data_IF_537904306243
#
_entry.id   IF_537904306243
#
_cell.length_a   1.000
_cell.length_b   1.000
_cell.length_c   1.000
_cell.angle_alpha   90.00
_cell.angle_beta   90.00
_cell.angle_gamma   90.00
#
_symmetry.space_group_name_H-M   'P 1'
#
loop_
_entity.id
_entity.type
_entity.pdbx_description
1 polymer ?
#
# COMPACT_ATOMS: atom_id res chain seq x y z
N UNK A 1 -17.99 -15.01 2.80
CA UNK A 1 -17.18 -15.90 2.09
C UNK A 1 -15.67 -15.97 2.91
N UNK A 2 -15.57 -17.22 2.75
CA UNK A 2 -14.31 -17.88 2.94
C UNK A 2 -12.97 -17.85 1.80
N UNK A 3 -11.93 -16.88 2.16
CA UNK A 3 -11.20 -17.06 0.72
C UNK A 3 -10.32 -18.02 1.17
N UNK A 4 -10.02 -18.54 -0.07
CA UNK A 4 -8.82 -19.36 -0.51
C UNK A 4 -7.26 -18.62 -0.59
N UNK A 5 -6.72 -20.07 0.76
CA UNK A 5 -5.52 -19.78 0.92
C UNK A 5 -4.63 -20.20 0.42
N UNK A 6 -3.59 -19.40 -0.25
CA UNK A 6 -2.65 -19.80 -1.42
C UNK A 6 -1.31 -19.82 -0.66
N UNK A 7 -0.18 -20.38 -0.50
CA UNK A 7 1.27 -19.92 -0.11
C UNK A 7 2.27 -19.76 -1.22
N UNK A 8 3.04 -18.86 -1.36
CA UNK A 8 3.77 -18.42 -2.24
C UNK A 8 5.20 -18.11 -1.75
N UNK A 9 6.23 -18.67 -2.78
CA UNK A 9 8.02 -18.68 -2.08
C UNK A 9 8.45 -17.44 -1.88
N UNK A 10 8.64 -16.67 -1.06
CA UNK A 10 9.43 -15.51 -0.36
C UNK A 10 11.22 -16.26 -0.18
N UNK A 11 11.92 -15.10 -0.59
CA UNK A 11 13.46 -15.26 -0.71
C UNK A 11 13.60 -15.44 0.54
N UNK A 12 14.69 -16.04 0.82
CA UNK A 12 14.95 -16.59 2.53
C UNK A 12 13.76 -17.13 3.66
N UNK A 13 12.60 -17.63 3.01
CA UNK A 13 11.69 -17.69 3.97
C UNK A 13 10.79 -19.12 3.67
N UNK A 14 11.20 -19.87 4.18
CA UNK A 14 10.52 -21.22 4.24
C UNK A 14 8.97 -21.62 4.33
N UNK A 15 8.63 -20.27 5.00
CA UNK A 15 7.35 -20.33 5.56
C UNK A 15 6.17 -19.72 4.25
N UNK A 16 7.38 -19.32 3.21
CA UNK A 16 6.20 -18.56 1.93
C UNK A 16 5.70 -17.27 2.52
N UNK A 17 5.00 -16.63 1.91
CA UNK A 17 3.77 -15.54 1.73
C UNK A 17 2.46 -16.01 1.92
N UNK A 18 1.38 -15.56 1.71
CA UNK A 18 0.06 -15.78 2.20
C UNK A 18 -0.62 -14.42 1.29
N UNK A 19 -1.50 -15.50 0.25
CA UNK A 19 -2.22 -14.90 -0.88
C UNK A 19 -3.77 -15.23 -0.80
N UNK A 20 -4.94 -14.27 0.29
CA UNK A 20 -5.74 -14.38 0.25
C UNK A 20 -6.93 -14.44 -0.88
N UNK A 21 -7.54 -14.95 -1.65
CA UNK A 21 -7.90 -14.98 -2.94
C UNK A 21 -9.62 -14.98 -2.12
N UNK A 22 -10.46 -14.39 -2.58
CA UNK A 22 -12.24 -13.80 -3.48
C UNK A 22 -12.39 -13.87 -4.55
N UNK A 23 -13.75 -14.27 -4.85
CA UNK A 23 -14.55 -14.01 -5.97
C UNK A 23 -14.00 -15.71 -6.87
N UNK A 24 -14.88 -15.45 -8.20
CA UNK A 24 -14.86 -16.32 -9.02
C UNK A 24 -13.75 -15.82 -10.18
N UNK A 25 -13.19 -17.33 -10.93
CA UNK A 25 -12.34 -17.20 -12.15
C UNK A 25 -12.87 -16.54 -13.47
N UNK A 26 -14.28 -16.36 -13.28
CA UNK A 26 -14.97 -15.62 -14.58
C UNK A 26 -15.18 -14.14 -14.78
N UNK A 27 -14.50 -13.41 -13.36
CA UNK A 27 -14.73 -12.39 -13.10
C UNK A 27 -13.75 -11.45 -14.34
N UNK A 28 -14.33 -10.44 -14.67
CA UNK A 28 -13.64 -9.67 -16.32
C UNK A 28 -12.19 -8.93 -15.79
N UNK A 29 -12.32 -8.51 -14.07
CA UNK A 29 -11.65 -8.09 -13.04
C UNK A 29 -11.13 -8.84 -12.30
N UNK A 30 -9.42 -8.87 -12.35
CA UNK A 30 -8.47 -9.61 -11.14
C UNK A 30 -7.59 -7.83 -10.38
N UNK A 31 -8.03 -8.27 -8.82
CA UNK A 31 -7.28 -7.38 -8.46
C UNK A 31 -6.58 -7.90 -7.51
N UNK A 32 -5.24 -7.28 -7.18
CA UNK A 32 -4.11 -7.53 -6.61
C UNK A 32 -4.07 -6.32 -5.47
N UNK A 33 -4.19 -6.53 -4.12
CA UNK A 33 -4.02 -5.64 -2.99
C UNK A 33 -2.84 -6.10 -2.28
N UNK A 34 -2.31 -5.20 -1.79
CA UNK A 34 -0.34 -5.45 -1.05
C UNK A 34 -0.17 -3.93 -0.42
N UNK A 35 -0.97 -4.11 0.85
CA UNK A 35 -0.50 -3.51 2.02
C UNK A 35 0.71 -3.26 2.32
N UNK A 36 1.13 -1.49 3.14
CA UNK A 36 2.29 -1.39 3.47
C UNK A 36 2.67 -1.41 5.34
N UNK A 37 2.84 -0.47 5.37
CA UNK A 37 2.65 -0.45 7.15
C UNK A 37 1.11 0.12 8.11
N UNK A 38 0.86 -0.20 8.49
CA UNK A 38 0.97 -1.85 9.52
C UNK A 38 -0.24 -3.08 9.11
N UNK A 39 -0.49 -3.06 7.89
CA UNK A 39 -1.40 -3.91 6.94
C UNK A 39 -1.04 -5.57 6.69
N UNK A 40 -1.90 -6.35 7.78
CA UNK A 40 -1.84 -7.91 7.56
C UNK A 40 -2.74 -7.97 6.34
N UNK A 41 -3.47 -8.86 5.91
CA UNK A 41 -4.27 -9.05 4.96
C UNK A 41 -5.69 -9.02 5.34
N UNK A 42 -5.73 -9.05 6.92
CA UNK A 42 -7.47 -8.90 7.48
C UNK A 42 -8.06 -7.37 7.31
N UNK A 43 -6.97 -6.50 7.19
CA UNK A 43 -7.74 -5.04 6.78
C UNK A 43 -8.73 -4.52 5.58
N UNK A 44 -8.05 -5.15 4.86
CA UNK A 44 -8.38 -5.33 3.49
C UNK A 44 -9.34 -6.47 3.02
N UNK A 45 -9.34 -7.20 4.05
CA UNK A 45 -10.65 -8.60 3.75
C UNK A 45 -12.12 -8.17 3.80
N UNK A 46 -12.73 -6.98 4.23
CA UNK A 46 -14.17 -6.59 4.13
C UNK A 46 -13.90 -5.94 2.81
N UNK A 47 -13.47 -5.24 2.33
CA UNK A 47 -13.46 -4.74 1.08
C UNK A 47 -13.31 -5.75 0.13
N UNK A 48 -12.49 -6.42 -0.08
CA UNK A 48 -12.13 -7.33 -0.80
C UNK A 48 -13.48 -8.32 -1.27
N UNK A 49 -14.04 -8.82 0.12
CA UNK A 49 -15.33 -9.55 -0.03
C UNK A 49 -15.98 -8.62 -0.56
N UNK A 50 -16.31 -7.58 -0.64
CA UNK A 50 -17.42 -6.71 -1.32
C UNK A 50 -17.19 -6.40 -2.65
N UNK A 51 -15.97 -6.33 -2.72
CA UNK A 51 -15.47 -6.48 -4.46
C UNK A 51 -15.49 -7.63 -5.33
N UNK A 52 -15.24 -8.88 -4.55
CA UNK A 52 -15.67 -10.07 -5.13
C UNK A 52 -17.28 -10.40 -5.09
N UNK A 53 -18.06 -9.82 -4.33
CA UNK A 53 -19.75 -9.58 -5.00
C UNK A 53 -19.74 -8.73 -5.74
N UNK A 54 -20.90 -8.97 -6.55
CA UNK A 54 -21.55 -8.09 -7.56
C UNK A 54 -22.98 -7.29 -6.62
N UNK A 55 -22.29 -6.13 -6.99
CA UNK A 55 -23.19 -4.99 -6.30
C UNK A 55 -24.37 -5.03 -7.52
N UNK A 56 -25.70 -5.06 -6.40
CA UNK A 56 -27.14 -4.91 -6.99
C UNK A 56 -27.49 -3.87 -7.92
N UNK A 57 -26.44 -2.73 -8.05
CA UNK A 57 -27.26 -1.38 -8.40
C UNK A 57 -26.45 -1.16 -9.72
N UNK A 58 -25.59 -1.85 -10.09
CA UNK A 58 -24.43 -1.06 -11.10
C UNK A 58 -23.53 -2.05 -11.86
N UNK A 59 -22.85 -3.11 -10.72
CA UNK A 59 -21.78 -4.01 -11.73
C UNK A 59 -22.54 -5.15 -11.50
N UNK A 60 -22.88 -5.70 -13.49
CA UNK A 60 -22.85 -7.30 -13.49
C UNK A 60 -22.32 -8.35 -12.63
N UNK A 61 -20.90 -7.40 -13.01
CA UNK A 61 -19.91 -8.93 -12.12
C UNK A 61 -18.94 -8.87 -11.10
N UNK A 62 -19.10 -9.50 -10.32
CA UNK A 62 -17.67 -9.31 -9.00
C UNK A 62 -16.35 -9.78 -9.64
N UNK A 63 -15.58 -9.19 -8.94
CA UNK A 63 -14.07 -9.10 -9.39
C UNK A 63 -13.34 -10.18 -8.48
N UNK A 64 -12.57 -10.82 -9.35
CA UNK A 64 -11.42 -12.44 -8.63
C UNK A 64 -10.28 -11.30 -8.09
N UNK A 65 -10.38 -11.38 -6.42
CA UNK A 65 -9.34 -10.52 -5.51
C UNK A 65 -8.70 -11.10 -4.81
N UNK A 66 -7.55 -11.25 -5.03
CA UNK A 66 -6.12 -11.68 -4.00
C UNK A 66 -5.95 -10.00 -3.00
N UNK A 67 -5.66 -10.71 -1.92
CA UNK A 67 -5.28 -9.78 -0.72
C UNK A 67 -3.85 -10.35 -0.57
N UNK A 68 -2.57 -9.59 -0.18
CA UNK A 68 -1.56 -10.13 0.10
C UNK A 68 -0.79 -9.03 0.72
N UNK A 69 -0.06 -9.26 1.93
CA UNK A 69 0.63 -8.41 2.40
C UNK A 69 2.15 -8.49 2.70
N UNK A 70 2.82 -7.48 3.47
CA UNK A 70 4.55 -8.04 3.77
C UNK A 70 5.03 -8.76 3.99
N UNK A 71 5.99 -9.16 4.31
CA UNK A 71 6.71 -10.93 4.86
C UNK A 71 6.63 -10.37 6.38
N UNK A 72 5.65 -11.38 7.29
CA UNK A 72 5.92 -11.07 8.82
C UNK A 72 5.04 -9.84 9.29
N UNK A 73 3.83 -9.35 8.69
CA UNK A 73 3.02 -8.63 8.47
C UNK A 73 1.57 -9.36 8.56
N UNK A 74 1.31 -10.14 8.23
CA UNK A 74 0.58 -11.40 8.52
C UNK A 74 0.30 -11.68 10.23
N UNK A 75 -0.63 -11.32 10.98
CA UNK A 75 -0.48 -11.83 12.28
C UNK A 75 -1.11 -12.99 12.85
N UNK A 76 -1.36 -13.42 12.12
CA UNK A 76 -1.63 -14.98 12.41
C UNK A 76 -1.00 -15.62 12.19
N UNK A 77 0.18 -15.56 11.19
CA UNK A 77 1.44 -16.21 10.66
C UNK A 77 2.34 -16.31 11.41
N UNK A 78 2.50 -14.84 11.87
CA UNK A 78 3.17 -14.32 13.08
C UNK A 78 3.52 -14.96 14.03
N UNK A 79 2.25 -15.10 14.63
CA UNK A 79 1.99 -16.06 16.17
C UNK A 79 2.39 -17.65 15.95
N UNK A 80 2.14 -18.17 14.66
CA UNK A 80 2.56 -19.51 14.74
C UNK A 80 3.94 -20.21 14.98
N UNK A 81 4.39 -21.11 15.88
CA UNK A 81 5.76 -21.47 16.79
C UNK A 81 6.69 -21.98 15.05
N UNK A 82 5.88 -22.79 14.10
CA UNK A 82 6.60 -22.85 12.75
C UNK A 82 6.64 -21.66 11.83
N UNK A 83 6.42 -20.74 12.11
CA UNK A 83 6.38 -19.17 11.60
C UNK A 83 7.45 -18.05 11.62
N UNK A 84 8.26 -18.89 12.99
CA UNK A 84 9.66 -17.95 13.40
C UNK A 84 10.90 -17.91 12.22
N UNK A 85 10.78 -18.49 11.36
CA UNK A 85 11.21 -18.34 10.34
C UNK A 85 11.59 -16.77 9.76
N UNK A 86 10.93 -16.01 10.27
CA UNK A 86 11.36 -14.58 9.28
C UNK A 86 12.47 -13.85 9.43
N UNK A 87 13.47 -13.50 8.25
CA UNK A 87 14.79 -13.19 8.40
C UNK A 87 14.43 -12.13 9.41
N UNK A 88 15.76 -12.60 10.22
CA UNK A 88 16.04 -11.69 11.66
C UNK A 88 16.22 -9.93 11.04
N UNK A 89 16.91 -9.63 10.01
CA UNK A 89 16.87 -8.84 9.34
C UNK A 89 15.52 -7.88 8.72
N UNK A 90 14.53 -8.19 8.14
CA UNK A 90 13.81 -7.74 8.08
C UNK A 90 13.94 -8.04 6.25
N UNK A 91 13.12 -7.54 5.46
CA UNK A 91 13.19 -7.46 4.19
C UNK A 91 13.35 -6.21 3.05
N UNK A 92 14.54 -6.28 2.22
CA UNK A 92 14.68 -5.07 1.86
C UNK A 92 13.88 -5.08 0.49
N UNK A 93 13.37 -3.91 -0.29
CA UNK A 93 12.43 -3.23 -1.11
C UNK A 93 12.24 -4.11 -2.66
N UNK A 94 13.30 -5.14 -2.72
CA UNK A 94 13.49 -6.13 -4.06
C UNK A 94 12.86 -7.28 -3.04
N UNK A 95 13.16 -8.00 -2.14
CA UNK A 95 12.65 -9.06 -1.73
C UNK A 95 11.51 -9.40 -1.04
N UNK A 96 10.86 -7.47 -0.86
CA UNK A 96 9.09 -7.44 -0.96
C UNK A 96 8.56 -7.52 -2.42
N UNK A 97 9.11 -6.36 -3.59
CA UNK A 97 8.85 -6.95 -4.52
C UNK A 97 8.79 -8.03 -5.20
N UNK A 98 9.86 -8.55 -5.36
CA UNK A 98 9.94 -10.49 -5.26
C UNK A 98 7.96 -10.73 -4.76
N UNK A 99 7.90 -10.91 -3.81
CA UNK A 99 6.52 -11.34 -3.21
C UNK A 99 5.27 -10.78 -4.12
N UNK A 100 5.22 -9.30 -4.63
CA UNK A 100 4.08 -9.39 -4.84
C UNK A 100 4.48 -9.59 -6.23
N UNK A 101 5.40 -9.67 -6.83
CA UNK A 101 5.11 -10.09 -8.53
C UNK A 101 4.85 -12.05 -8.00
N UNK A 102 5.59 -12.69 -7.29
CA UNK A 102 4.85 -14.01 -6.92
C UNK A 102 3.42 -14.23 -6.48
N UNK A 103 2.57 -13.40 -5.44
CA UNK A 103 1.63 -12.99 -5.47
C UNK A 103 0.32 -12.93 -6.83
N UNK A 104 1.33 -11.78 -7.45
CA UNK A 104 0.29 -11.91 -8.84
C UNK A 104 0.07 -13.12 -9.10
N UNK A 105 1.31 -13.92 -9.43
CA UNK A 105 1.49 -14.69 -10.57
C UNK A 105 0.73 -16.13 -10.22
N UNK A 106 0.77 -16.07 -8.87
CA UNK A 106 -0.19 -17.32 -8.05
C UNK A 106 -1.61 -16.53 -8.36
N UNK A 107 -1.76 -15.69 -7.75
CA UNK A 107 -3.45 -15.16 -8.29
C UNK A 107 -3.95 -15.74 -9.84
N UNK A 108 -3.04 -15.24 -10.37
CA UNK A 108 -3.50 -15.45 -11.88
C UNK A 108 -3.27 -17.25 -12.29
N UNK A 109 -2.73 -17.97 -11.81
CA UNK A 109 -2.13 -19.57 -11.53
C UNK A 109 -3.77 -19.88 -11.18
N UNK A 110 -4.34 -19.38 -9.61
CA UNK A 110 -6.23 -19.50 -9.26
C UNK A 110 -7.22 -18.85 -10.59
N UNK A 111 -6.65 -17.63 -11.00
CA UNK A 111 -7.77 -17.42 -11.84
C UNK A 111 -7.80 -17.71 -13.00
N UNK A 112 -6.93 -18.44 -13.63
CA UNK A 112 -6.92 -18.93 -14.98
C UNK A 112 -7.40 -20.69 -14.45
N UNK A 113 -7.25 -21.48 -13.61
CA UNK A 113 -7.51 -23.02 -12.95
C UNK A 113 -8.88 -23.09 -12.94
N UNK A 114 -9.85 -22.19 -12.37
CA UNK A 114 -11.52 -22.10 -12.01
C UNK A 114 -11.91 -21.21 -13.61
N UNK A 115 -11.14 -21.03 -14.74
CA UNK A 115 -11.99 -21.19 -15.96
C UNK A 115 -11.98 -22.21 -16.68
N UNK A 116 -13.30 -22.47 -16.65
CA UNK A 116 -13.79 -23.79 -17.73
C UNK A 116 -13.94 -23.68 -18.74
N UNK A 117 -13.93 -22.75 -19.28
CA UNK A 117 -13.99 -22.21 -20.90
C UNK A 117 -13.51 -21.28 -21.78
N UNK A 118 -13.18 -21.54 -22.77
CA UNK A 118 -12.98 -20.10 -24.00
C UNK A 118 -13.42 -19.25 -23.87
N UNK A 119 -13.13 -18.51 -22.65
CA UNK A 119 -13.16 -16.73 -23.27
C UNK A 119 -11.57 -16.62 -23.25
N UNK A 120 -11.97 -16.16 -24.63
CA UNK A 120 -10.59 -14.94 -25.61
C UNK A 120 -10.51 -13.68 -24.74
N UNK A 121 -11.13 -13.34 -23.72
CA UNK A 121 -10.54 -12.36 -23.24
C UNK A 121 -9.71 -12.09 -22.08
N UNK A 122 -8.66 -11.36 -22.29
CA UNK A 122 -7.63 -11.13 -21.30
C UNK A 122 -8.24 -10.33 -20.07
N UNK A 123 -7.92 -10.63 -18.69
CA UNK A 123 -8.40 -9.74 -17.88
C UNK A 123 -7.81 -8.87 -17.64
N UNK A 124 -8.71 -7.33 -17.05
CA UNK A 124 -8.59 -6.43 -16.59
C UNK A 124 -7.30 -6.54 -15.30
N UNK A 125 -6.46 -6.16 -15.25
CA UNK A 125 -5.59 -6.34 -13.54
C UNK A 125 -5.71 -5.15 -13.03
N UNK A 126 -5.84 -4.96 -11.98
CA UNK A 126 -5.51 -3.73 -10.90
C UNK A 126 -5.04 -3.91 -9.87
N UNK A 127 -4.05 -3.12 -9.54
CA UNK A 127 -3.22 -3.18 -8.17
C UNK A 127 -3.58 -2.58 -7.32
N UNK A 128 -4.17 -2.43 -6.28
CA UNK A 128 -4.21 -1.61 -4.85
C UNK A 128 -2.92 -1.75 -4.15
N UNK A 129 -2.50 -0.78 -3.70
CA UNK A 129 -1.27 -0.46 -2.61
C UNK A 129 -1.62 0.42 -1.36
N UNK A 130 -1.69 0.05 -0.66
CA UNK A 130 -1.60 1.11 0.47
C UNK A 130 -0.20 1.45 1.34
N UNK A 131 -0.14 3.25 1.81
CA UNK A 131 0.57 3.17 2.84
C UNK A 131 2.53 2.79 2.07
N UNK A 132 3.16 2.16 2.97
CA UNK A 132 4.96 1.65 2.25
C UNK A 132 4.63 0.73 1.30
N UNK A 133 3.38 -0.09 1.00
CA UNK A 133 3.08 -1.06 -0.19
C UNK A 133 2.93 -0.19 -1.39
N UNK A 134 2.72 0.94 -1.43
CA UNK A 134 3.33 1.88 -2.47
C UNK A 134 4.91 1.86 -3.66
N UNK A 135 5.15 1.67 -2.29
CA UNK A 135 7.36 1.75 -2.69
C UNK A 135 7.41 0.81 -3.77
N UNK A 136 6.98 -0.58 -3.28
CA UNK A 136 7.46 -1.22 -3.89
C UNK A 136 6.46 -1.61 -4.89
N UNK A 137 5.32 -1.71 -4.57
CA UNK A 137 4.10 -1.60 -5.91
C UNK A 137 4.04 -1.09 -6.63
N UNK A 138 4.63 -0.07 -6.58
CA UNK A 138 4.92 0.51 -7.70
C UNK A 138 6.48 0.55 -8.46
N UNK A 139 7.66 -0.13 -7.48
CA UNK A 139 8.59 -0.44 -8.18
C UNK A 139 8.07 -1.59 -9.25
N UNK A 140 7.24 -2.69 -8.72
CA UNK A 140 6.75 -3.70 -9.40
C UNK A 140 5.96 -3.64 -10.70
N UNK A 141 4.93 -2.22 -10.76
CA UNK A 141 4.61 -2.19 -11.83
C UNK A 141 5.41 -1.30 -12.89
N UNK A 142 6.46 -0.46 -12.42
CA UNK A 142 6.85 -0.08 -12.92
C UNK A 142 8.31 -0.88 -14.05
N UNK A 143 8.84 -2.05 -13.27
CA UNK A 143 9.66 -3.26 -13.99
C UNK A 143 8.44 -4.10 -14.63
N UNK A 144 7.65 -4.11 -14.30
CA UNK A 144 6.51 -4.81 -15.27
C UNK A 144 6.20 -4.64 -16.72
N UNK A 145 6.20 -3.18 -16.82
CA UNK A 145 6.28 -2.40 -18.05
C UNK A 145 7.90 -2.28 -18.36
N UNK A 146 8.77 -2.20 -18.16
CA UNK A 146 9.90 -1.91 -18.64
C UNK A 146 10.89 -3.16 -18.77
N UNK A 147 10.71 -4.08 -17.86
CA UNK A 147 11.53 -5.48 -17.90
C UNK A 147 10.61 -7.09 -18.55
N UNK A 148 11.33 -7.34 -19.77
CA UNK A 148 10.09 -8.35 -20.27
C UNK A 148 10.33 -9.63 -19.14
N UNK A 149 11.15 -9.96 -18.07
CA UNK A 149 11.02 -11.18 -17.46
C UNK A 149 10.18 -10.76 -15.78
N UNK A 150 9.79 -9.06 -15.88
CA UNK A 150 8.64 -9.23 -15.10
C UNK A 150 7.23 -9.07 -15.46
N UNK A 151 7.09 -9.10 -17.19
CA UNK A 151 5.63 -8.84 -18.36
C UNK A 151 4.96 -9.63 -17.85
N UNK A 152 4.88 -10.99 -17.19
CA UNK A 152 4.07 -12.17 -17.35
C UNK A 152 2.37 -11.35 -16.84
N UNK A 153 2.16 -10.35 -15.91
CA UNK A 153 1.41 -10.10 -15.81
C UNK A 153 1.32 -8.45 -14.97
N UNK A 154 1.23 -7.51 -16.27
CA UNK A 154 1.80 -6.10 -16.01
C UNK A 154 0.19 -5.52 -15.76
N UNK A 155 0.07 -4.93 -14.77
CA UNK A 155 -0.96 -4.40 -14.10
C UNK A 155 -1.33 -2.82 -15.18
N UNK A 156 -3.04 -3.03 -15.71
CA UNK A 156 -3.55 -2.01 -16.43
C UNK A 156 -3.68 -0.69 -15.97
N UNK A 157 -4.31 -0.77 -14.17
CA UNK A 157 -4.69 0.27 -13.32
C UNK A 157 -3.87 -0.16 -12.05
N UNK A 158 -4.08 1.22 -11.62
CA UNK A 158 -3.44 1.35 -10.25
C UNK A 158 -4.30 2.12 -9.25
N UNK A 159 -4.56 1.36 -8.12
CA UNK A 159 -5.35 1.89 -6.75
C UNK A 159 -4.28 2.69 -5.91
N UNK A 160 -4.35 3.62 -5.25
CA UNK A 160 -3.17 3.97 -4.38
C UNK A 160 -3.90 4.57 -3.25
N UNK A 161 -3.71 4.19 -2.32
CA UNK A 161 -4.34 4.22 -0.70
C UNK A 161 -3.08 5.15 0.07
N UNK A 162 -3.76 6.27 0.55
CA UNK A 162 -3.08 7.24 1.44
C UNK A 162 -1.64 7.78 1.07
N UNK A 163 -0.69 7.22 0.42
CA UNK A 163 0.27 7.42 0.11
C UNK A 163 0.28 7.73 -1.46
N UNK A 164 1.56 9.29 -1.95
CA UNK A 164 1.66 9.15 -3.05
C UNK A 164 2.76 9.21 -3.55
N UNK A 165 4.00 8.85 -4.13
CA UNK A 165 5.59 9.38 -4.50
C UNK A 165 5.79 9.96 -5.43
N UNK A 166 6.95 9.87 -5.62
CA UNK A 166 7.49 11.08 -6.60
C UNK A 166 6.80 10.56 -8.48
N UNK A 167 6.93 11.90 -9.21
CA UNK A 167 7.08 11.39 -10.47
C UNK A 167 7.72 10.80 -11.22
N UNK A 168 7.38 10.44 -12.30
CA UNK A 168 8.57 9.36 -13.09
C UNK A 168 9.27 10.49 -13.39
N UNK A 169 10.55 10.79 -14.07
CA UNK A 169 11.74 11.55 -14.31
C UNK A 169 11.44 12.26 -15.30
N UNK A 170 11.27 11.48 -16.41
CA UNK A 170 10.52 12.56 -17.54
C UNK A 170 9.54 14.02 -17.39
N UNK A 171 8.74 13.67 -16.13
CA UNK A 171 7.68 14.22 -15.74
C UNK A 171 8.22 15.46 -14.83
N UNK A 172 9.44 15.09 -14.14
CA UNK A 172 9.98 16.46 -13.24
C UNK A 172 9.85 17.84 -13.59
N UNK A 173 10.22 17.90 -14.85
CA UNK A 173 10.06 19.11 -15.86
C UNK A 173 9.03 20.10 -15.56
N UNK A 174 7.95 19.40 -15.42
CA UNK A 174 6.45 19.91 -15.93
C UNK A 174 5.80 20.78 -14.60
N UNK A 175 6.37 20.29 -12.95
CA UNK A 175 6.45 21.18 -11.80
C UNK A 175 7.18 21.10 -11.14
N UNK A 176 8.27 21.72 -11.43
CA UNK A 176 9.87 21.80 -11.37
C UNK A 176 9.66 22.87 -10.16
N UNK A 177 8.44 23.69 -10.32
CA UNK A 177 8.09 25.14 -9.20
C UNK A 177 7.92 24.33 -7.89
N UNK A 178 6.78 23.54 -7.81
CA UNK A 178 6.54 22.98 -6.47
C UNK A 178 7.45 22.12 -6.11
N UNK A 179 7.59 22.40 -4.25
CA UNK A 179 8.35 21.65 -3.54
C UNK A 179 7.67 20.19 -3.18
N UNK A 180 7.92 19.08 -3.12
CA UNK A 180 7.64 17.96 -2.88
C UNK A 180 7.31 17.91 -1.94
N UNK A 181 7.99 18.43 -1.03
CA UNK A 181 7.57 18.41 0.55
C UNK A 181 7.91 19.76 1.18
N UNK A 182 6.97 20.59 2.08
CA UNK A 182 7.52 21.80 3.00
C UNK A 182 8.37 21.47 3.97
N UNK A 183 9.25 22.13 4.58
CA UNK A 183 9.88 21.94 5.45
C UNK A 183 9.60 21.25 6.57
N UNK A 184 8.48 21.70 7.02
CA UNK A 184 7.85 20.91 8.18
C UNK A 184 7.14 19.46 8.01
N UNK A 185 6.80 19.16 6.89
CA UNK A 185 6.94 17.66 6.41
C UNK A 185 8.03 16.73 6.35
N UNK A 186 8.88 17.88 5.64
CA UNK A 186 10.34 16.99 5.88
C UNK A 186 10.94 16.45 7.76
N UNK A 187 10.51 17.24 8.26
CA UNK A 187 11.22 16.82 9.95
C UNK A 187 10.46 16.41 10.68
N UNK A 188 8.98 16.12 10.21
CA UNK A 188 7.55 14.91 10.68
C UNK A 188 8.01 13.79 9.67
N UNK A 189 8.21 13.41 8.61
CA UNK A 189 9.10 12.24 7.77
C UNK A 189 10.08 12.03 8.46
N UNK A 190 10.96 12.99 9.04
CA UNK A 190 12.86 12.21 9.31
C UNK A 190 12.45 11.91 10.93
N UNK A 191 11.36 12.79 11.44
CA UNK A 191 11.49 12.22 12.79
C UNK A 191 10.52 11.22 13.22
N UNK A 192 9.62 10.87 12.27
CA UNK A 192 8.97 9.80 12.48
C UNK A 192 9.19 8.48 12.06
N UNK A 193 9.21 8.62 11.12
CA UNK A 193 10.32 7.65 10.14
C UNK A 193 11.58 6.85 10.71
N UNK A 194 12.05 7.77 11.15
CA UNK A 194 13.73 8.03 11.75
C UNK A 194 13.78 6.96 13.24
N UNK A 195 12.92 7.47 13.73
CA UNK A 195 12.50 6.85 15.52
C UNK A 195 12.19 5.37 15.13
N UNK A 196 11.14 4.92 13.76
CA UNK A 196 10.72 3.39 13.64
C UNK A 196 12.15 2.48 12.81
N UNK A 197 12.86 3.54 11.99
CA UNK A 197 14.26 2.90 11.88
C UNK A 197 15.00 2.66 12.67
N UNK A 198 15.39 3.15 13.95
CA UNK A 198 15.64 2.97 15.14
C UNK A 198 16.03 1.92 15.34
N UNK A 199 14.33 2.30 15.99
CA UNK A 199 13.81 1.30 16.93
C UNK A 199 14.15 -0.22 16.27
N UNK A 200 13.73 -0.84 14.96
CA UNK A 200 13.73 -1.89 13.79
C UNK A 200 15.89 -2.30 14.33
N UNK A 201 16.62 -1.19 13.83
CA UNK A 201 17.97 -1.42 14.20
C UNK A 201 18.25 -1.82 15.39
N UNK A 202 17.79 -1.65 16.52
CA UNK A 202 18.17 -1.87 17.48
C UNK A 202 17.61 -2.83 17.72
N UNK A 203 16.28 -3.18 17.71
CA UNK A 203 15.88 -4.78 17.27
C UNK A 203 16.64 -6.09 16.75
N UNK A 204 17.30 -5.68 15.50
CA UNK A 204 17.74 -6.52 15.07
C UNK A 204 19.51 -6.46 15.18
N UNK A 205 20.02 -5.79 16.21
CA UNK A 205 21.43 -5.96 16.27
C UNK A 205 21.86 -5.91 17.94
N UNK A 206 20.69 -5.43 18.11
CA UNK A 206 21.04 -5.67 20.24
C UNK A 206 19.66 -6.83 20.49
N UNK A 207 18.77 -6.14 21.04
CA UNK A 207 17.80 -7.06 21.49
C UNK A 207 16.20 -6.39 21.08
N UNK A 208 15.23 -7.06 21.78
CA UNK A 208 13.76 -6.87 21.81
C UNK A 208 14.09 -5.47 22.88
N UNK A 209 14.28 -5.74 23.37
CA UNK A 209 14.17 -5.12 25.06
C UNK A 209 14.57 -3.53 24.80
N UNK A 210 15.99 -3.15 23.49
CA UNK A 210 16.72 -2.40 23.66
C UNK A 210 15.66 -1.64 22.27
N UNK A 211 15.38 -2.26 21.37
CA UNK A 211 14.42 -1.91 20.32
C UNK A 211 13.17 -1.15 20.70
N UNK A 212 12.39 -1.43 21.86
CA UNK A 212 11.21 -0.76 22.30
C UNK A 212 11.02 0.40 23.25
N UNK A 213 12.34 -0.09 24.42
CA UNK A 213 12.68 0.95 24.78
C UNK A 213 13.25 2.57 23.90
N UNK A 214 14.00 2.17 22.37
CA UNK A 214 14.22 3.13 21.98
C UNK A 214 12.77 3.93 21.00
N UNK A 215 12.10 2.96 20.65
CA UNK A 215 10.71 3.36 20.27
C UNK A 215 10.10 3.84 21.13
N UNK A 216 10.07 4.02 22.67
CA UNK A 216 9.12 4.62 23.28
C UNK A 216 9.77 5.92 23.23
N UNK A 217 11.16 5.98 23.58
CA UNK A 217 11.62 7.36 23.57
C UNK A 217 11.58 8.25 22.95
N UNK A 218 12.37 7.82 21.77
CA UNK A 218 12.08 8.52 20.50
C UNK A 218 10.50 9.08 20.49
N UNK A 219 9.84 7.97 20.32
CA UNK A 219 8.20 8.38 19.98
C UNK A 219 7.60 9.15 20.56
N UNK A 220 8.20 9.74 22.11
CA UNK A 220 7.61 10.24 22.73
C UNK A 220 8.13 11.86 22.46
N UNK A 221 9.42 11.80 22.26
CA UNK A 221 9.69 13.24 21.43
C UNK A 221 9.20 13.63 20.55
N UNK A 222 8.95 12.52 19.56
CA UNK A 222 7.99 13.28 18.42
C UNK A 222 6.80 13.90 18.99
N UNK A 223 5.78 12.79 19.56
CA UNK A 223 4.48 13.24 20.05
C UNK A 223 5.23 14.97 20.71
N UNK A 224 6.00 15.05 21.80
CA UNK A 224 6.39 16.29 22.56
C UNK A 224 6.24 17.59 21.37
N UNK A 225 7.47 17.23 20.05
CA UNK A 225 7.81 18.20 19.38
C UNK A 225 6.53 18.18 18.42
N UNK A 226 5.42 17.85 18.20
CA UNK A 226 4.34 17.46 17.55
C UNK A 226 4.50 17.26 16.01
N UNK A 227 5.62 16.13 15.92
CA UNK A 227 6.09 15.75 14.49
C UNK A 227 5.26 14.66 14.18
N UNK A 228 4.18 14.01 15.00
CA UNK A 228 3.57 12.78 15.15
C UNK A 228 3.15 12.74 13.04
N UNK A 229 2.61 12.18 12.18
CA UNK A 229 2.40 12.27 11.05
C UNK A 229 0.71 12.14 11.62
N UNK A 230 -0.02 11.47 12.29
CA UNK A 230 -1.04 11.18 13.31
C UNK A 230 -1.64 10.91 14.69
N UNK A 231 -2.53 11.26 15.35
CA UNK A 231 -2.80 11.67 16.28
C UNK A 231 -2.37 10.51 16.96
N UNK A 232 -2.02 10.37 17.84
CA UNK A 232 -1.47 9.30 19.13
C UNK A 232 -2.66 8.76 19.45
N UNK A 233 -4.26 8.86 19.69
CA UNK A 233 -5.49 8.03 19.79
C UNK A 233 -5.86 7.92 18.72
N UNK A 234 -5.33 8.27 17.47
CA UNK A 234 -5.68 7.92 16.08
C UNK A 234 -6.28 6.57 15.70
N UNK A 235 -6.19 6.45 14.12
CA UNK A 235 -6.79 4.87 13.69
C UNK A 235 -6.01 4.12 13.80
N UNK A 236 -4.79 4.56 13.50
CA UNK A 236 -3.34 3.48 14.01
C UNK A 236 -3.07 2.52 15.79
N UNK A 237 -3.42 3.27 16.52
CA UNK A 237 -3.37 2.34 17.75
C UNK A 237 -4.51 1.57 18.18
N UNK A 238 -5.94 2.20 17.78
CA UNK A 238 -6.87 1.31 18.17
C UNK A 238 -6.63 -0.04 17.49
N UNK A 239 -6.31 -0.17 16.06
CA UNK A 239 -6.08 -1.54 15.34
C UNK A 239 -5.19 -1.99 15.62
N UNK A 240 -4.01 -1.56 16.14
CA UNK A 240 -3.12 -2.29 16.88
C UNK A 240 -3.82 -2.89 18.26
N UNK A 241 -4.21 -2.25 18.81
CA UNK A 241 -5.00 -2.31 20.26
C UNK A 241 -5.90 -3.95 19.99
N UNK A 242 -6.72 -3.68 18.73
CA UNK A 242 -7.28 -4.83 18.69
C UNK A 242 -7.06 -6.00 17.61
N UNK A 243 -5.72 -5.77 17.20
CA UNK A 243 -5.16 -7.11 16.92
C UNK A 243 -4.08 -7.83 17.83
N UNK A 244 -4.16 -6.83 19.02
CA UNK A 244 -3.24 -7.66 19.92
C UNK A 244 -2.12 -8.19 19.82
N UNK A 245 -1.41 -6.91 18.88
CA UNK A 245 -0.01 -7.15 18.25
C UNK A 245 0.76 -7.26 19.37
N UNK A 246 1.83 -8.29 19.41
CA UNK A 246 2.68 -8.20 20.48
C UNK A 246 3.63 -7.18 20.13
N UNK A 247 4.73 -6.56 21.30
CA UNK A 247 5.85 -5.54 20.55
C UNK A 247 6.49 -6.14 20.18
N UNK A 248 6.87 -7.34 19.84
CA UNK A 248 8.07 -7.69 19.23
C UNK A 248 7.89 -7.75 17.45
N UNK A 249 6.63 -8.02 17.41
CA UNK A 249 5.92 -8.28 15.81
C UNK A 249 5.83 -6.81 15.80
N UNK A 250 5.36 -6.23 16.43
CA UNK A 250 4.90 -4.43 16.24
C UNK A 250 6.36 -3.80 15.79
N UNK A 251 7.59 -4.02 16.65
CA UNK A 251 8.70 -3.80 16.00
C UNK A 251 9.51 -4.45 14.97
N UNK A 252 9.33 -5.35 14.84
CA UNK A 252 9.74 -6.19 13.79
C UNK A 252 8.87 -5.81 12.59
N UNK A 253 7.37 -5.22 12.27
CA UNK A 253 7.06 -4.53 10.62
C UNK A 253 7.58 -3.37 10.82
N UNK A 254 8.92 -2.39 11.56
CA UNK A 254 9.23 -1.14 11.40
C UNK A 254 10.76 -1.12 10.13
N UNK A 255 10.73 -2.96 9.80
CA UNK A 255 12.03 -2.90 8.84
C UNK A 255 12.29 -2.32 7.52
N UNK A 256 10.93 -1.68 7.00
CA UNK A 256 10.57 -1.21 5.89
C UNK A 256 11.86 0.37 6.20
N UNK A 257 11.03 1.01 7.07
CA UNK A 257 11.55 2.13 7.23
C UNK A 257 13.38 2.31 7.73
N UNK A 258 13.62 1.57 8.06
CA UNK A 258 15.08 0.90 8.18
C UNK A 258 15.42 0.32 6.85
N UNK A 259 14.81 0.14 5.60
CA UNK A 259 15.56 0.10 4.57
C UNK A 259 15.44 1.20 3.88
N UNK A 260 14.60 2.02 3.90
CA UNK A 260 14.51 3.41 3.04
C UNK A 260 15.70 4.34 3.47
N UNK A 261 16.03 4.14 4.92
CA UNK A 261 16.67 4.85 5.22
C UNK A 261 18.10 4.26 4.58
N UNK A 262 18.18 3.48 4.87
CA UNK A 262 19.52 2.41 4.41
C UNK A 262 19.89 2.89 2.59
N UNK A 263 18.62 3.01 1.88
CA UNK A 263 18.83 2.73 0.43
C UNK A 263 19.10 4.35 0.19
N UNK A 264 18.35 5.42 0.87
CA UNK A 264 18.60 6.84 0.67
C UNK A 264 19.93 7.72 1.01
N UNK A 265 20.50 6.80 2.10
CA UNK A 265 22.10 7.07 2.59
C UNK A 265 22.77 6.50 1.70
N UNK A 266 22.84 5.31 1.40
CA UNK A 266 23.60 4.28 0.80
C UNK A 266 23.67 3.54 -0.62
N UNK A 267 22.74 3.73 -1.20
CA UNK A 267 22.17 3.05 -2.31
C UNK A 267 20.86 3.58 -3.30
N UNK A 268 20.75 4.70 -3.41
CA UNK A 268 19.73 5.39 -4.09
C UNK A 268 18.99 4.56 -4.98
N UNK A 269 19.61 4.09 -5.94
CA UNK A 269 18.94 2.94 -7.07
C UNK A 269 18.63 1.75 -6.79
N UNK A 270 18.66 1.35 -5.38
CA UNK A 270 17.51 0.41 -4.66
C UNK A 270 15.79 1.18 -5.26
N UNK A 271 15.85 2.43 -5.40
CA UNK A 271 14.60 3.24 -5.38
C UNK A 271 14.38 3.72 -6.72
N UNK A 272 14.66 3.55 -7.71
CA UNK A 272 14.60 3.86 -8.78
C UNK A 272 13.12 3.85 -9.40
N UNK A 273 12.81 2.74 -9.48
CA UNK A 273 11.02 2.40 -10.02
C UNK A 273 10.48 2.93 -8.83
N UNK A 274 10.73 3.53 -8.01
CA UNK A 274 9.24 3.60 -6.59
C UNK A 274 8.67 5.27 -7.03
N UNK A 275 8.21 5.26 -8.42
CA UNK A 275 7.84 6.55 -8.63
C UNK A 275 6.24 6.56 -9.40
N UNK A 276 5.99 7.22 -10.10
CA UNK A 276 4.72 7.02 -10.69
C UNK A 276 4.73 7.12 -12.16
N UNK A 277 4.01 5.81 -12.70
CA UNK A 277 4.16 5.31 -14.06
C UNK A 277 4.03 6.47 -15.53
N UNK A 278 5.12 6.31 -16.58
CA UNK A 278 5.61 7.22 -17.45
C UNK A 278 4.34 7.43 -18.08
N UNK A 279 3.46 6.36 -18.38
CA UNK A 279 1.90 6.74 -19.33
C UNK A 279 1.02 6.17 -18.51
N UNK A 280 0.28 7.43 -17.88
CA UNK A 280 -1.05 7.37 -17.36
C UNK A 280 -1.90 7.28 -18.28
N UNK A 281 -2.28 7.20 -19.17
CA UNK A 281 -2.80 6.91 -20.01
C UNK A 281 -3.39 5.59 -20.54
N UNK A 282 -2.23 4.77 -20.21
CA UNK A 282 -1.99 3.27 -20.59
C UNK A 282 -2.11 2.71 -19.43
N UNK A 283 -1.81 3.04 -18.05
CA UNK A 283 -1.69 2.87 -16.91
C UNK A 283 -1.98 3.95 -15.41
N UNK A 284 -3.65 4.26 -15.93
CA UNK A 284 -4.33 5.36 -14.66
C UNK A 284 -3.87 4.88 -13.48
N UNK A 285 -3.94 6.17 -12.41
CA UNK A 285 -3.95 6.01 -11.42
C UNK A 285 -5.27 6.40 -10.82
N UNK A 286 -6.12 5.55 -9.75
CA UNK A 286 -7.29 6.18 -8.64
C UNK A 286 -6.26 6.64 -7.16
N UNK A 287 -6.11 7.95 -7.16
CA UNK A 287 -6.18 8.03 -5.71
C UNK A 287 -6.37 8.09 -4.80
N UNK A 288 -7.12 7.61 -4.28
CA UNK A 288 -7.76 7.98 -2.50
C UNK A 288 -6.98 8.52 -1.34
N UNK A 289 -7.32 9.54 -0.91
CA UNK A 289 -6.76 10.37 0.47
C UNK A 289 -7.46 10.76 1.49
N UNK A 290 -7.21 10.70 2.64
CA UNK A 290 -8.08 11.80 3.25
C UNK A 290 -7.73 13.65 4.10
N UNK A 291 -8.60 13.72 4.44
CA UNK A 291 -8.25 14.88 4.38
C UNK A 291 -9.36 15.44 5.90
N UNK A 292 -8.45 16.04 6.85
CA UNK A 292 -8.43 15.62 8.46
C UNK A 292 -9.99 16.60 8.78
N UNK A 293 -10.86 16.21 8.30
CA UNK A 293 -12.14 16.93 8.87
C UNK A 293 -12.68 16.18 10.28
N UNK A 294 -11.91 14.72 10.19
CA UNK A 294 -12.64 13.79 11.36
C UNK A 294 -11.90 14.57 12.83
N UNK A 295 -10.89 14.74 13.09
CA UNK A 295 -10.02 15.60 14.28
C UNK A 295 -11.10 16.73 14.17
N UNK A 296 -12.22 17.21 13.45
CA UNK A 296 -12.93 18.41 14.09
C UNK A 296 -14.19 18.04 14.74
N UNK A 297 -14.38 16.71 14.25
CA UNK A 297 -16.10 15.78 14.98
C UNK A 297 -15.79 15.57 16.07
N UNK A 298 -14.98 14.99 16.29
CA UNK A 298 -14.33 13.85 17.95
C UNK A 298 -13.67 14.75 18.98
N UNK A 299 -13.12 16.11 19.14
CA UNK A 299 -12.07 16.57 19.98
C UNK A 299 -12.67 18.58 19.86
N UNK A 300 -13.57 18.63 19.69
CA UNK A 300 -13.85 20.23 19.24
C UNK A 300 -12.19 21.56 19.38
N UNK A 301 -11.80 20.85 18.72
CA UNK A 301 -9.85 20.96 19.18
C UNK A 301 -9.73 22.02 17.34
N UNK A 302 -9.99 23.69 17.16
CA UNK A 302 -9.82 23.94 16.29
C UNK A 302 -8.78 24.25 15.69
N UNK A 303 -7.79 23.03 16.04
CA UNK A 303 -5.90 23.04 15.72
C UNK A 303 -5.93 22.32 14.59
N UNK A 304 -5.81 22.65 13.02
CA UNK A 304 -5.60 22.24 11.98
C UNK A 304 -4.04 21.43 11.38
N UNK A 305 -3.70 21.43 12.82
CA UNK A 305 -1.81 21.10 12.23
C UNK A 305 -1.30 19.58 12.27
N UNK A 306 -2.51 18.70 12.28
CA UNK A 306 -2.72 17.31 11.86
C UNK A 306 -2.79 16.59 10.40
N UNK A 307 -2.55 17.73 9.67
CA UNK A 307 -3.00 17.58 8.03
C UNK A 307 -1.66 16.96 7.28
N UNK A 308 -1.08 16.12 7.79
CA UNK A 308 0.54 15.53 7.00
C UNK A 308 0.34 13.88 6.37
N UNK A 309 -0.22 14.75 5.26
CA UNK A 309 -0.41 13.46 4.02
C UNK A 309 1.28 12.65 3.33
N UNK A 310 1.63 11.48 3.08
CA UNK A 310 2.74 11.59 2.31
C UNK A 310 2.90 11.33 1.05
N UNK A 311 2.17 12.41 0.79
CA UNK A 311 1.80 12.79 -0.93
C UNK A 311 3.04 13.50 -1.24
N UNK A 312 3.63 13.37 -2.59
CA UNK A 312 4.74 14.17 -3.16
C UNK A 312 3.50 15.47 -3.81
N UNK A 313 3.96 16.35 -3.65
CA UNK A 313 3.03 17.65 -3.99
C UNK A 313 2.90 17.72 -5.67
N UNK A 314 3.61 17.27 -5.92
CA UNK A 314 4.43 17.22 -7.55
C UNK A 314 3.34 16.62 -8.04
N UNK A 315 3.51 15.22 -7.71
CA UNK A 315 2.66 13.78 -8.61
C UNK A 315 0.58 14.17 -8.06
N UNK A 316 0.81 14.88 -6.85
CA UNK A 316 -0.26 15.35 -6.64
C UNK A 316 -0.69 16.31 -7.49
N UNK A 317 -0.51 17.15 -7.95
CA UNK A 317 -0.63 18.18 -9.60
C UNK A 317 -0.75 17.79 -10.26
N UNK A 318 0.31 16.48 -10.94
CA UNK A 318 0.24 15.76 -12.46
C UNK A 318 -1.46 14.88 -12.07
N UNK A 319 -1.37 14.21 -11.33
CA UNK A 319 -2.86 13.64 -11.29
C UNK A 319 -4.18 14.75 -11.30
N UNK A 320 -4.02 15.52 -10.49
CA UNK A 320 -5.27 16.42 -10.83
C UNK A 320 -5.28 17.39 -11.76
N UNK A 321 -4.08 17.69 -12.61
CA UNK A 321 -4.26 18.06 -14.11
C UNK A 321 -5.02 16.78 -15.57
N UNK A 322 -4.02 15.97 -14.96
CA UNK A 322 -4.77 14.99 -15.73
C UNK A 322 -6.36 14.84 -15.56
N UNK A 323 -6.55 14.35 -14.42
CA UNK A 323 -8.18 14.58 -14.42
C UNK A 323 -9.36 15.63 -14.91
N UNK A 324 -8.36 16.86 -14.51
CA UNK A 324 -9.60 18.08 -15.58
C UNK A 324 -9.12 18.09 -17.16
N UNK A 325 -8.05 18.28 -17.24
CA UNK A 325 -8.14 17.90 -18.60
C UNK A 325 -8.59 16.66 -19.29
N UNK A 326 -9.20 15.66 -18.70
CA UNK A 326 -9.65 14.61 -18.97
C UNK A 326 -8.70 13.54 -20.47
N UNK A 327 -7.00 13.53 -19.93
CA UNK A 327 -6.47 13.28 -20.81
C UNK A 327 -6.13 11.28 -20.51
N UNK A 328 -6.14 11.21 -19.13
CA UNK A 328 -6.37 9.61 -19.42
C UNK A 328 -7.36 9.50 -17.76
N UNK A 329 -7.54 8.36 -17.80
CA UNK A 329 -8.32 7.87 -16.87
C UNK A 329 -8.17 8.57 -15.27
N UNK A 330 -7.25 8.72 -14.79
CA UNK A 330 -6.36 9.49 -13.69
C UNK A 330 -7.96 9.90 -12.54
N UNK A 331 -7.49 9.52 -11.56
CA UNK A 331 -8.66 10.41 -11.01
C UNK A 331 -7.60 10.43 -9.49
N UNK A 332 -8.39 11.54 -8.69
CA UNK A 332 -7.64 12.00 -7.10
C UNK A 332 -9.19 12.10 -6.39
N UNK A 333 -9.57 11.22 -5.57
CA UNK A 333 -10.52 11.53 -4.87
C UNK A 333 -10.01 11.52 -3.37
N UNK A 334 -10.94 12.90 -2.89
CA UNK A 334 -10.78 12.96 -1.51
C UNK A 334 -11.70 12.41 -0.44
N UNK A 335 -11.60 11.29 0.20
CA UNK A 335 -12.02 10.91 1.40
C UNK A 335 -12.43 11.40 2.79
N UNK A 336 -13.36 12.62 2.93
CA UNK A 336 -13.24 13.23 4.47
C UNK A 336 -13.70 11.89 5.38
N UNK A 337 -12.58 12.24 6.54
CA UNK A 337 -12.95 12.23 7.67
C UNK A 337 -12.72 10.75 8.22
N UNK A 338 -11.74 9.95 7.90
CA UNK A 338 -11.33 8.51 7.33
C UNK A 338 -9.87 7.76 7.71
N UNK A 339 -9.08 8.91 8.55
CA UNK A 339 -7.75 8.81 8.35
C UNK A 339 -6.96 7.77 7.45
N UNK A 340 -5.69 7.25 8.32
CA UNK A 340 -4.90 6.61 7.46
C UNK A 340 -5.49 5.23 7.06
N UNK A 341 -6.41 4.20 7.46
CA UNK A 341 -7.30 3.38 6.82
C UNK A 341 -8.93 4.20 6.40
N UNK A 342 -8.80 4.52 5.28
CA UNK A 342 -10.13 5.13 5.26
C UNK A 342 -10.77 4.37 4.54
N UNK A 343 -9.93 2.80 3.84
CA UNK A 343 -11.04 1.99 3.85
C UNK A 343 -11.54 0.76 4.49
N UNK A 344 -11.23 1.16 5.76
CA UNK A 344 -12.08 0.67 7.05
C UNK A 344 -12.40 1.78 7.86
N UNK A 345 -12.41 2.96 7.47
CA UNK A 345 -13.47 3.76 8.38
C UNK A 345 -14.67 4.28 7.56
N UNK A 346 -14.32 4.11 6.21
CA UNK A 346 -15.68 4.85 4.97
C UNK A 346 -15.83 3.63 4.03
N UNK A 347 -15.51 2.69 4.03
CA UNK A 347 -15.46 1.69 3.15
C UNK A 347 -16.94 1.68 1.78
N UNK A 348 -17.40 2.36 2.26
CA UNK A 348 -18.76 2.36 0.87
C UNK A 348 -18.34 3.94 0.43
N UNK A 349 -17.75 4.52 0.54
CA UNK A 349 -16.74 5.35 -0.10
C UNK A 349 -15.86 5.05 -1.40
N UNK A 350 -14.95 4.53 -0.31
CA UNK A 350 -13.93 3.98 -0.84
C UNK A 350 -14.12 2.97 -2.21
N UNK A 351 -15.25 1.56 -1.72
CA UNK A 351 -15.70 0.56 -2.56
C UNK A 351 -16.14 1.13 -4.09
N UNK A 352 -17.31 2.20 -3.97
CA UNK A 352 -17.55 2.86 -4.79
C UNK A 352 -16.70 3.69 -5.72
N UNK A 353 -16.00 4.42 -5.47
CA UNK A 353 -14.67 4.63 -6.17
C UNK A 353 -14.07 4.02 -6.56
N UNK A 354 -13.21 2.78 -5.83
CA UNK A 354 -12.72 1.74 -6.87
C UNK A 354 -13.34 1.33 -7.67
N UNK A 355 -14.74 0.60 -7.72
CA UNK A 355 -15.85 0.18 -8.50
C UNK A 355 -16.03 1.05 -9.87
N UNK A 356 -16.02 2.19 -9.39
CA UNK A 356 -16.57 3.46 -10.44
C UNK A 356 -14.94 3.23 -11.55
N UNK A 357 -14.19 3.44 -10.72
CA UNK A 357 -12.65 3.32 -11.50
C UNK A 357 -12.30 1.83 -12.13
N UNK A 358 -12.47 0.36 -12.25
CA UNK A 358 -12.67 -0.31 -11.82
C UNK A 358 -13.52 -0.90 -13.41
N UNK A 359 -14.68 0.25 -13.26
CA UNK A 359 -15.95 0.12 -14.63
C UNK A 359 -15.32 0.86 -15.84
N UNK A 360 -14.61 1.69 -15.81
CA UNK A 360 -14.44 2.88 -16.58
C UNK A 360 -13.92 1.88 -18.09
N UNK A 361 -14.56 2.63 -19.05
CA UNK A 361 -13.71 1.96 -20.29
C UNK A 361 -12.31 2.19 -20.44
N UNK A 362 -11.28 1.89 -20.66
CA UNK A 362 -10.25 1.90 -21.14
C UNK A 362 -10.58 3.12 -22.66
N UNK A 363 -10.34 4.10 -22.67
CA UNK A 363 -10.30 4.94 -23.76
C UNK A 363 -9.53 4.56 -24.59
N UNK A 364 -9.59 3.60 -25.47
CA UNK A 364 -8.74 2.73 -26.26
C UNK A 364 -7.93 4.30 -27.69
N UNK A 365 -6.65 4.95 -26.48
CA UNK A 365 -6.00 5.82 -27.76
C UNK A 365 -5.17 4.84 -28.48
#
# INVERSE_FOLDING_TARGET
MKPTIIRYAIPGNESGGLLHIYGEGTASNVVLYCGGWPDGVEPFTPMAMRLATSSSTETKDGCFVGVTCWPGFDFESYQQLKFRGFKRGGYNFNEVLCCIREAAKQLFVEYYRQRVHDFKETPQFTVIFHDFGVLPGLMFVNRSIEEDYFAEHTPNRIVLLDVLLEPHPDFRTQFWHLSPYSVHELLVYVAYRGTFACAFAMLRFLSETIGLLTFRIMYMFVIMLRLAPLHPKGSDMMLLEERKMDHHHLIYTFYPYYYLFRAMFFNKKELVHGCLPLNLVKTPILYLYETADYIHLVLRSKREWWKKMFHDHRSFAILQQEERDGTSDCRVVKVKGAGHWMYCLRPEVCEAEIRKFLNASMTRG
#
